data_IF_104217020964
#
_entry.id   IF_104217020964
#
_cell.length_a   1.000
_cell.length_b   1.000
_cell.length_c   1.000
_cell.angle_alpha   90.00
_cell.angle_beta   90.00
_cell.angle_gamma   90.00
#
_symmetry.space_group_name_H-M   'P 1'
#
loop_
_entity.id
_entity.type
_entity.pdbx_description
1 polymer ?
#
# COMPACT_ATOMS: atom_id res chain seq x y z
N UNK A 1 17.08 -7.14 -21.87
CA UNK A 1 16.28 -6.07 -21.22
C UNK A 1 16.43 -6.68 -19.66
N UNK A 2 17.34 -7.84 -19.10
CA UNK A 2 16.83 -8.41 -18.03
C UNK A 2 18.68 -7.35 -16.64
N UNK A 3 19.26 -6.48 -17.19
CA UNK A 3 20.31 -6.33 -16.60
C UNK A 3 19.52 -4.46 -16.11
N UNK A 4 18.44 -4.12 -16.69
CA UNK A 4 18.03 -2.46 -16.18
C UNK A 4 17.75 -2.46 -15.09
N UNK A 5 16.95 -3.66 -14.08
CA UNK A 5 17.02 -3.05 -12.70
C UNK A 5 18.20 -3.87 -11.76
N UNK A 6 18.84 -4.27 -12.34
CA UNK A 6 20.63 -4.52 -11.72
C UNK A 6 21.14 -3.26 -11.66
N UNK A 7 21.22 -2.32 -12.60
CA UNK A 7 21.79 -1.02 -12.80
C UNK A 7 21.00 0.01 -12.19
N UNK A 8 19.83 -0.17 -12.23
CA UNK A 8 19.06 0.82 -11.41
C UNK A 8 19.52 0.76 -9.66
N UNK A 9 19.08 -1.07 -9.99
CA UNK A 9 19.87 -0.87 -7.72
C UNK A 9 20.86 -0.45 -7.56
N UNK A 10 22.16 -0.89 -8.15
CA UNK A 10 23.40 -0.17 -8.31
C UNK A 10 23.25 1.12 -8.03
N UNK A 11 22.85 1.42 -8.48
CA UNK A 11 22.85 3.00 -9.36
C UNK A 11 21.69 3.62 -8.19
N UNK A 12 20.97 3.40 -7.73
CA UNK A 12 20.24 3.69 -6.13
C UNK A 12 21.16 3.33 -4.90
N UNK A 13 22.40 2.38 -4.86
CA UNK A 13 23.11 2.64 -4.21
C UNK A 13 23.65 3.45 -3.85
N UNK A 14 24.55 4.17 -4.91
CA UNK A 14 25.58 5.13 -5.04
C UNK A 14 24.56 6.19 -4.53
N UNK A 15 23.46 6.71 -5.26
CA UNK A 15 22.83 7.56 -4.71
C UNK A 15 22.84 8.20 -3.84
N UNK A 16 22.34 6.90 -2.37
CA UNK A 16 21.54 7.26 -1.12
C UNK A 16 20.30 8.56 -1.53
N UNK A 17 19.58 8.15 -2.37
CA UNK A 17 18.52 9.18 -2.51
C UNK A 17 17.04 8.42 -2.26
N UNK A 18 16.54 8.70 -0.93
CA UNK A 18 15.20 8.47 -0.42
C UNK A 18 14.02 7.97 -1.36
N UNK A 19 13.66 9.02 -2.39
CA UNK A 19 12.56 9.19 -3.31
C UNK A 19 12.82 7.85 -4.50
N UNK A 20 14.67 7.53 -4.30
CA UNK A 20 14.86 6.66 -5.42
C UNK A 20 14.54 5.21 -5.17
N UNK A 21 14.68 4.81 -3.56
CA UNK A 21 14.35 3.75 -3.11
C UNK A 21 12.65 3.77 -3.06
N UNK A 22 11.87 5.00 -2.68
CA UNK A 22 10.66 4.56 -2.51
C UNK A 22 10.08 4.72 -3.93
N UNK A 23 10.80 4.81 -4.97
CA UNK A 23 10.45 4.41 -6.31
C UNK A 23 10.43 2.38 -6.26
N UNK A 24 11.52 1.69 -6.26
CA UNK A 24 11.40 0.26 -5.67
C UNK A 24 10.24 -0.26 -4.73
N UNK A 25 9.82 0.63 -3.84
CA UNK A 25 8.75 0.04 -3.06
C UNK A 25 7.52 -0.26 -3.80
N UNK A 26 7.58 1.37 -4.51
CA UNK A 26 6.10 1.71 -5.11
C UNK A 26 5.81 0.39 -5.98
N UNK A 27 6.92 -0.34 -7.23
CA UNK A 27 7.19 -1.05 -7.51
C UNK A 27 7.15 -2.24 -7.48
N UNK A 28 7.62 -2.29 -6.12
CA UNK A 28 7.35 -3.92 -5.61
C UNK A 28 5.91 -3.80 -4.95
N UNK A 29 5.66 -3.17 -4.20
CA UNK A 29 4.10 -3.43 -4.03
C UNK A 29 2.83 -3.41 -5.06
N UNK A 30 3.15 -2.63 -6.32
CA UNK A 30 2.20 -2.97 -7.05
C UNK A 30 2.11 -4.24 -7.50
N UNK A 31 3.28 -4.78 -8.23
CA UNK A 31 2.88 -6.58 -8.05
C UNK A 31 2.46 -7.07 -7.24
N UNK A 32 2.47 -6.92 -6.02
CA UNK A 32 1.62 -8.00 -4.78
C UNK A 32 0.27 -7.14 -5.05
N UNK A 33 -0.03 -6.10 -5.10
CA UNK A 33 -1.47 -5.49 -5.47
C UNK A 33 -2.11 -6.02 -6.83
N UNK A 34 -1.32 -6.36 -7.79
CA UNK A 34 -2.08 -6.73 -8.85
C UNK A 34 -2.77 -8.18 -8.37
N UNK A 35 -1.99 -9.05 -8.30
CA UNK A 35 -2.44 -10.27 -7.71
C UNK A 35 -3.34 -10.35 -6.27
N UNK A 36 -3.18 -9.52 -5.41
CA UNK A 36 -4.23 -9.72 -4.25
C UNK A 36 -5.30 -8.90 -4.92
N UNK A 37 -5.50 -7.79 -5.48
CA UNK A 37 -6.53 -7.32 -5.82
C UNK A 37 -7.38 -7.85 -6.46
N UNK A 38 -6.75 -8.48 -7.43
CA UNK A 38 -7.81 -9.81 -8.21
C UNK A 38 -8.36 -10.89 -7.14
N UNK A 39 -7.29 -11.49 -6.10
CA UNK A 39 -7.75 -12.79 -5.64
C UNK A 39 -9.00 -11.84 -4.70
N UNK A 40 -8.91 -10.90 -4.01
CA UNK A 40 -9.44 -10.48 -3.09
C UNK A 40 -11.01 -10.18 -3.62
N UNK A 41 -10.94 -8.97 -4.96
CA UNK A 41 -12.15 -8.80 -5.49
C UNK A 41 -12.76 -9.82 -5.56
N UNK A 42 -12.13 -10.59 -6.70
CA UNK A 42 -12.88 -12.20 -7.08
C UNK A 42 -13.35 -12.76 -5.99
N UNK A 43 -12.89 -13.26 -4.86
CA UNK A 43 -13.58 -13.77 -3.40
C UNK A 43 -14.66 -12.94 -3.21
N UNK A 44 -14.55 -11.75 -2.81
CA UNK A 44 -16.12 -10.63 -2.30
C UNK A 44 -17.02 -10.93 -2.97
N UNK A 45 -16.63 -10.80 -4.30
CA UNK A 45 -17.69 -10.51 -5.70
C UNK A 45 -18.46 -11.92 -5.68
N UNK A 46 -17.83 -13.58 -5.69
CA UNK A 46 -18.10 -14.06 -5.60
C UNK A 46 -18.77 -14.46 -4.01
N UNK A 47 -18.82 -14.28 -3.32
CA UNK A 47 -19.41 -14.37 -1.72
C UNK A 47 -20.55 -13.29 -1.40
N UNK A 48 -21.44 -13.04 -2.06
CA UNK A 48 -22.94 -11.84 -1.82
C UNK A 48 -23.77 -12.74 -1.16
N UNK A 49 -24.58 -11.93 -0.65
CA UNK A 49 -24.30 -10.69 0.16
C UNK A 49 -23.71 -10.22 0.90
N UNK A 50 -22.68 -8.65 0.93
CA UNK A 50 -21.70 -8.29 1.77
C UNK A 50 -22.39 -7.92 3.27
N UNK A 51 -21.63 -8.81 3.88
CA UNK A 51 -22.43 -8.94 5.32
C UNK A 51 -21.28 -8.70 6.82
N UNK A 52 -21.61 -8.46 8.26
CA UNK A 52 -20.32 -8.30 9.00
C UNK A 52 -20.03 -10.31 9.31
N UNK A 53 -20.78 -10.91 9.33
CA UNK A 53 -21.03 -12.26 9.68
C UNK A 53 -19.93 -13.03 8.56
N UNK A 54 -20.23 -12.51 7.38
CA UNK A 54 -19.70 -13.72 6.25
C UNK A 54 -18.03 -12.65 5.96
N UNK A 55 -18.34 -11.67 6.48
CA UNK A 55 -16.69 -11.15 6.38
C UNK A 55 -15.52 -11.42 8.01
N UNK A 56 -16.18 -11.36 8.97
CA UNK A 56 -15.79 -12.44 10.10
C UNK A 56 -15.57 -13.86 9.85
N UNK A 57 -16.13 -14.58 9.70
CA UNK A 57 -16.32 -15.90 8.79
C UNK A 57 -15.05 -15.85 8.23
N UNK A 58 -14.95 -15.03 6.63
CA UNK A 58 -13.46 -15.66 5.92
C UNK A 58 -12.08 -14.64 7.09
N UNK A 59 -12.12 -13.82 7.42
CA UNK A 59 -11.41 -13.68 8.02
C UNK A 59 -10.27 -14.36 9.06
N UNK A 60 -11.22 -15.00 10.00
CA UNK A 60 -11.45 -16.47 10.93
C UNK A 60 -11.22 -18.08 9.80
N UNK A 61 -11.29 -17.73 8.96
CA UNK A 61 -11.11 -18.82 7.86
C UNK A 61 -9.70 -18.80 6.96
N UNK A 62 -8.52 -18.04 7.74
CA UNK A 62 -7.65 -17.87 7.56
C UNK A 62 -7.52 -16.29 6.52
N UNK A 63 -8.03 -15.60 5.82
CA UNK A 63 -7.72 -14.70 5.30
C UNK A 63 -7.05 -13.59 6.10
N UNK A 64 -6.69 -13.11 7.52
CA UNK A 64 -6.18 -12.25 8.23
C UNK A 64 -4.58 -12.22 7.87
N UNK A 65 -3.84 -13.06 7.57
CA UNK A 65 -3.00 -12.94 7.06
C UNK A 65 -2.66 -12.28 5.91
N UNK A 66 -3.69 -12.54 4.96
CA UNK A 66 -3.63 -11.86 3.64
C UNK A 66 -3.80 -10.19 4.01
N UNK A 67 -4.68 -9.82 4.70
CA UNK A 67 -4.86 -8.75 5.01
C UNK A 67 -3.97 -7.88 5.70
N UNK A 68 -3.12 -8.89 6.72
CA UNK A 68 -2.08 -8.04 7.06
C UNK A 68 -1.13 -7.19 6.30
N UNK A 69 -0.76 -8.47 5.66
CA UNK A 69 0.00 -7.79 4.93
C UNK A 69 -0.10 -6.90 3.40
N UNK A 70 -1.52 -7.49 2.96
CA UNK A 70 -2.17 -6.07 1.86
C UNK A 70 -2.37 -4.85 2.17
N UNK A 71 -2.95 -4.66 3.20
CA UNK A 71 -3.00 -3.64 3.87
C UNK A 71 -1.78 -2.59 4.00
N UNK A 72 -0.46 -2.92 4.53
CA UNK A 72 0.47 -1.91 4.45
C UNK A 72 0.95 -1.89 2.74
N UNK A 73 0.89 -2.87 2.14
CA UNK A 73 1.43 -2.56 0.59
C UNK A 73 0.41 -1.62 -0.28
N UNK A 74 -0.79 -1.43 0.08
CA UNK A 74 -2.05 -1.15 -0.80
C UNK A 74 -1.73 0.74 0.07
N UNK A 75 -1.31 1.01 1.07
CA UNK A 75 -1.09 2.20 2.41
C UNK A 75 0.33 2.51 1.32
N UNK A 76 1.21 1.79 1.38
CA UNK A 76 2.37 2.32 1.19
C UNK A 76 2.69 2.54 -0.74
N UNK A 77 1.70 1.73 -1.62
CA UNK A 77 1.59 2.47 -2.54
C UNK A 77 0.93 3.48 -3.10
N UNK A 78 -0.15 3.61 -2.78
CA UNK A 78 -0.68 4.71 -3.22
C UNK A 78 -0.13 6.04 -2.19
N UNK A 79 0.12 5.67 -0.88
CA UNK A 79 0.39 7.45 -0.46
C UNK A 79 2.09 7.68 -0.99
N UNK A 80 2.77 6.71 -1.22
CA UNK A 80 4.13 7.05 -2.07
C UNK A 80 3.47 7.49 -3.29
N UNK A 81 3.08 6.95 -3.96
CA UNK A 81 2.34 7.37 -5.57
C UNK A 81 1.26 8.71 -5.86
N UNK A 82 0.62 9.00 -4.59
CA UNK A 82 0.11 10.49 -4.31
C UNK A 82 1.71 11.29 -4.04
N UNK A 83 1.95 11.47 -2.84
CA UNK A 83 3.17 12.42 -2.95
C UNK A 83 3.84 12.18 -4.02
N UNK A 84 4.47 11.37 -5.00
CA UNK A 84 5.12 11.78 -6.49
C UNK A 84 4.31 12.28 -7.44
N UNK A 85 2.42 12.12 -7.30
CA UNK A 85 1.94 12.81 -8.27
C UNK A 85 1.80 14.55 -8.04
N UNK A 86 1.50 14.51 -6.98
CA UNK A 86 2.23 15.93 -6.38
C UNK A 86 2.73 16.88 -6.65
N UNK A 87 4.22 16.01 -6.42
CA UNK A 87 5.80 16.62 -6.87
C UNK A 87 5.62 17.06 -8.40
N UNK A 88 5.37 15.73 -9.49
CA UNK A 88 5.35 15.79 -10.84
C UNK A 88 4.55 16.42 -11.52
N UNK A 89 3.31 17.13 -11.10
CA UNK A 89 2.28 17.92 -11.50
C UNK A 89 2.23 19.40 -10.70
N UNK A 90 3.37 19.86 -10.24
CA UNK A 90 3.88 20.99 -9.44
C UNK A 90 3.09 21.69 -8.28
N UNK A 91 1.97 20.55 -7.81
CA UNK A 91 1.32 20.97 -6.76
C UNK A 91 2.09 21.26 -5.61
N UNK A 92 2.92 20.78 -5.25
CA UNK A 92 4.27 20.74 -4.13
C UNK A 92 5.21 21.34 -4.91
N UNK A 93 5.70 22.72 -4.29
CA UNK A 93 7.16 23.32 -4.68
C UNK A 93 7.82 22.75 -3.80
N UNK A 94 9.07 22.66 -4.98
CA UNK A 94 10.56 22.82 -3.81
C UNK A 94 10.46 23.29 -2.28
N UNK A 95 9.92 24.14 -1.79
CA UNK A 95 10.33 24.72 -0.57
C UNK A 95 9.51 24.14 0.16
N UNK A 96 7.95 23.53 -0.12
CA UNK A 96 6.64 22.42 0.39
C UNK A 96 7.31 21.17 0.40
N UNK A 97 8.34 20.72 0.10
CA UNK A 97 8.40 19.10 0.04
C UNK A 97 8.86 18.36 0.71
N UNK A 98 9.65 19.14 1.81
CA UNK A 98 10.02 18.64 3.18
C UNK A 98 8.43 18.32 4.15
N UNK A 99 7.37 19.50 3.74
CA UNK A 99 6.26 19.42 4.76
C UNK A 99 5.12 18.31 3.86
N UNK A 100 5.09 18.27 2.53
CA UNK A 100 4.05 17.13 2.00
C UNK A 100 5.07 15.99 2.16
N UNK A 101 6.07 15.72 2.73
CA UNK A 101 6.64 13.79 2.82
C UNK A 101 6.13 13.85 4.33
N UNK A 102 6.35 14.87 5.25
CA UNK A 102 5.76 14.86 6.27
C UNK A 102 4.43 14.22 6.78
N UNK A 103 3.61 15.18 5.91
CA UNK A 103 1.92 14.80 5.77
C UNK A 103 1.95 13.40 5.41
N UNK A 104 2.10 13.33 4.25
CA UNK A 104 2.02 12.05 3.54
C UNK A 104 2.78 10.55 4.41
N UNK A 105 3.72 10.57 5.23
CA UNK A 105 3.87 9.46 6.39
C UNK A 105 2.94 9.49 7.41
N UNK A 106 2.19 11.04 8.13
CA UNK A 106 0.97 11.27 8.60
C UNK A 106 -0.20 10.39 8.15
N UNK A 107 -0.48 10.64 6.74
CA UNK A 107 -1.73 10.16 6.41
C UNK A 107 -1.55 8.58 6.19
N UNK A 108 -0.64 8.22 6.11
CA UNK A 108 -0.04 6.86 6.04
C UNK A 108 -0.58 6.21 7.12
N UNK A 109 0.07 6.83 8.38
CA UNK A 109 0.08 5.92 9.73
C UNK A 109 -1.70 5.88 9.74
N UNK A 110 -2.44 7.24 9.51
CA UNK A 110 -3.69 7.27 10.14
C UNK A 110 -4.23 6.10 9.55
N UNK A 111 -4.10 5.89 8.04
CA UNK A 111 -5.26 4.49 6.96
C UNK A 111 -4.33 3.92 7.41
N UNK A 112 -3.28 3.55 8.19
CA UNK A 112 -2.69 1.99 8.90
C UNK A 112 -3.35 1.60 10.35
N UNK A 113 -4.05 3.03 10.82
CA UNK A 113 -4.14 2.47 12.53
C UNK A 113 -5.85 2.28 11.95
N UNK A 114 -6.35 2.77 11.43
CA UNK A 114 -7.89 2.97 10.92
C UNK A 114 -8.05 1.72 10.35
N UNK A 115 -7.44 1.06 8.79
CA UNK A 115 -7.35 -0.29 8.73
C UNK A 115 -7.22 -1.32 10.06
N UNK A 116 -6.38 -1.35 10.33
CA UNK A 116 -6.23 -2.59 11.61
C UNK A 116 -7.24 -2.09 12.62
N UNK A 117 -7.43 -1.23 13.02
CA UNK A 117 -8.80 -1.05 14.29
C UNK A 117 -10.44 -1.87 12.77
N UNK A 118 -10.01 -1.09 11.99
CA UNK A 118 -11.73 -2.15 11.28
C UNK A 118 -11.49 -3.61 11.33
N UNK A 119 -10.19 -3.97 11.02
CA UNK A 119 -9.63 -5.41 10.92
C UNK A 119 -9.98 -5.94 12.43
N UNK A 120 -9.70 -5.68 13.23
CA UNK A 120 -9.73 -5.83 14.63
C UNK A 120 -11.21 -5.88 15.17
N UNK A 121 -11.97 -4.90 14.73
CA UNK A 121 -13.28 -4.78 14.82
C UNK A 121 -14.43 -5.95 14.57
N UNK A 122 -14.10 -6.23 12.97
CA UNK A 122 -14.55 -7.26 12.57
C UNK A 122 -14.14 -8.99 12.73
N UNK A 123 -13.00 -8.82 13.44
CA UNK A 123 -12.17 -10.04 14.28
C UNK A 123 -12.62 -10.79 15.43
N UNK A 124 -13.50 -9.48 16.34
CA UNK A 124 -14.22 -9.73 17.50
C UNK A 124 -15.57 -9.48 17.18
N UNK A 125 -15.75 -9.35 15.99
CA UNK A 125 -17.51 -9.57 15.94
C UNK A 125 -18.27 -11.20 14.92
N UNK A 126 -16.92 -11.74 14.81
CA UNK A 126 -17.13 -13.29 14.07
C UNK A 126 -17.03 -14.15 15.24
#
# INVERSE_FOLDING_TARGET
RANELGVFVQHSKGLKEVDTWLWLVQVFTAIVILAGAFYHIYSVMTDLPINVAGSAKRLHSGWLAFYVFFLPCVILHTGIGVYRLAVKFGVCVKATRPAWRKWTWIVMGCYLLLGAAALTRVWFLG
#
